data_IF_493246664153
#
_entry.id   IF_493246664153
#
_cell.length_a   1.000
_cell.length_b   1.000
_cell.length_c   1.000
_cell.angle_alpha   90.00
_cell.angle_beta   90.00
_cell.angle_gamma   90.00
#
_symmetry.space_group_name_H-M   'P 1'
#
loop_
_entity.id
_entity.type
_entity.pdbx_description
1 polymer ?
#
# COMPACT_ATOMS: atom_id res chain seq x y z
N UNK A 1 11.22 2.47 -9.92
CA UNK A 1 10.46 1.68 -9.17
C UNK A 1 10.14 0.46 -8.97
N UNK A 2 9.70 0.06 -7.89
CA UNK A 2 9.00 -1.46 -7.88
C UNK A 2 7.74 -1.26 -6.88
N UNK A 3 6.81 -2.01 -7.14
CA UNK A 3 5.32 -1.96 -6.74
C UNK A 3 5.42 -2.87 -6.04
N UNK A 4 4.32 -2.25 -5.13
CA UNK A 4 4.24 -3.16 -3.79
C UNK A 4 2.79 -3.10 -3.93
N UNK A 5 2.10 -4.14 -2.97
CA UNK A 5 0.52 -4.43 -2.64
C UNK A 5 1.02 -4.19 -1.29
N UNK A 6 -0.57 -3.14 -0.72
CA UNK A 6 -0.95 -2.98 0.55
C UNK A 6 -2.14 -3.36 0.90
N UNK A 7 -1.98 -4.29 2.03
CA UNK A 7 -3.57 -4.86 2.23
C UNK A 7 -3.60 -4.43 3.78
N UNK A 8 -4.77 -3.75 3.89
CA UNK A 8 -4.72 -2.87 5.25
C UNK A 8 -5.81 -3.22 5.72
N UNK A 9 -5.83 -3.54 7.06
CA UNK A 9 -6.81 -4.06 8.05
C UNK A 9 -7.06 -2.99 9.46
N UNK A 10 -8.21 -2.56 9.13
CA UNK A 10 -8.86 -1.47 9.92
C UNK A 10 -9.61 -1.86 11.57
N UNK A 11 -8.67 -0.74 12.45
CA UNK A 11 -9.53 -1.06 13.62
C UNK A 11 -10.68 -0.28 13.67
N UNK A 12 -11.34 -0.40 14.86
CA UNK A 12 -12.76 0.34 14.66
C UNK A 12 -12.86 1.77 14.79
N UNK A 13 -11.62 2.43 15.19
CA UNK A 13 -10.89 3.87 15.71
C UNK A 13 -10.97 4.48 13.66
N UNK A 14 -9.85 3.32 13.35
CA UNK A 14 -9.56 3.94 12.16
C UNK A 14 -10.60 3.44 10.58
N UNK A 15 -11.48 2.89 10.81
CA UNK A 15 -13.10 2.83 9.91
C UNK A 15 -13.98 4.11 10.15
N UNK A 16 -13.72 4.28 11.93
CA UNK A 16 -14.63 5.29 12.62
C UNK A 16 -13.72 7.19 11.74
N UNK A 17 -12.48 7.34 11.44
CA UNK A 17 -12.28 8.39 10.90
C UNK A 17 -11.95 8.34 9.57
N UNK A 18 -12.43 7.19 8.91
CA UNK A 18 -12.05 7.10 7.35
C UNK A 18 -12.93 8.58 7.05
N UNK A 19 -12.05 9.11 6.03
CA UNK A 19 -12.22 10.43 5.38
C UNK A 19 -11.44 10.86 4.47
N UNK A 20 -12.06 11.72 3.57
CA UNK A 20 -11.45 11.87 2.31
C UNK A 20 -9.88 12.89 2.21
N UNK A 21 -9.95 13.28 3.94
CA UNK A 21 -8.91 14.23 4.03
C UNK A 21 -8.00 13.15 4.70
N UNK A 22 -8.46 12.46 5.58
CA UNK A 22 -7.56 10.97 5.81
C UNK A 22 -6.76 10.65 4.43
N UNK A 23 -7.68 10.37 3.39
CA UNK A 23 -7.02 9.64 2.18
C UNK A 23 -6.19 10.57 1.47
N UNK A 24 -6.28 12.14 1.33
CA UNK A 24 -5.18 12.38 0.96
C UNK A 24 -3.95 13.05 1.78
N UNK A 25 -4.19 12.71 3.06
CA UNK A 25 -3.03 12.64 3.80
C UNK A 25 -1.99 11.48 3.55
N UNK A 26 -2.49 10.59 2.96
CA UNK A 26 -1.84 8.71 3.35
C UNK A 26 -1.59 9.11 1.74
N UNK A 27 -1.88 9.70 0.72
CA UNK A 27 -1.21 10.01 -0.14
C UNK A 27 -0.19 11.17 -0.33
N UNK A 28 -0.44 12.05 0.17
CA UNK A 28 0.73 12.88 0.31
C UNK A 28 1.91 12.42 1.16
N UNK A 29 1.71 11.04 2.49
CA UNK A 29 2.84 10.30 3.10
C UNK A 29 3.64 9.68 2.51
N UNK A 30 3.07 8.94 1.30
CA UNK A 30 3.69 8.11 -0.08
C UNK A 30 4.26 8.95 -0.92
N UNK A 31 3.93 10.30 -1.22
CA UNK A 31 4.99 10.92 -1.95
C UNK A 31 6.01 11.61 -1.25
N UNK A 32 5.80 11.98 0.21
CA UNK A 32 7.16 12.26 0.89
C UNK A 32 8.14 11.32 0.54
N UNK A 33 7.81 9.84 0.34
CA UNK A 33 9.19 8.94 0.42
C UNK A 33 9.37 8.41 -0.98
N UNK A 34 8.85 9.25 -2.18
CA UNK A 34 8.67 9.34 -3.36
C UNK A 34 7.86 8.16 -3.97
N UNK A 35 7.11 7.63 -2.95
CA UNK A 35 6.03 7.25 -3.65
C UNK A 35 4.82 7.15 -4.69
N UNK A 36 4.24 6.40 -5.60
CA UNK A 36 3.41 6.99 -6.74
C UNK A 36 2.18 5.38 -6.20
N UNK A 37 0.82 6.64 -6.07
CA UNK A 37 -0.37 5.42 -5.64
C UNK A 37 -1.06 5.45 -7.06
N UNK A 38 -0.74 3.92 -7.54
CA UNK A 38 -1.29 3.59 -8.73
C UNK A 38 -2.84 3.68 -8.31
N UNK A 39 -3.91 2.84 -7.51
CA UNK A 39 -4.49 3.04 -7.14
C UNK A 39 -5.26 2.16 -5.74
N UNK A 40 -6.30 2.81 -4.90
CA UNK A 40 -6.58 2.47 -4.24
C UNK A 40 -8.14 1.87 -4.02
N UNK A 41 -8.64 0.75 -3.60
CA UNK A 41 -9.69 -0.07 -3.28
C UNK A 41 -10.22 -0.14 -1.99
N UNK A 42 -11.48 0.14 -1.50
CA UNK A 42 -12.23 -0.40 -0.04
C UNK A 42 -12.89 -1.97 -0.83
N UNK A 43 -12.33 -2.82 -0.21
CA UNK A 43 -12.51 -4.40 -0.26
C UNK A 43 -13.60 -4.91 0.94
N UNK A 44 -14.14 -6.46 0.69
CA UNK A 44 -14.61 -7.42 1.42
C UNK A 44 -13.55 -8.39 1.71
N UNK A 45 -13.73 -9.38 3.00
CA UNK A 45 -13.42 -10.13 3.26
C UNK A 45 -11.90 -10.12 4.02
N UNK A 46 -11.26 -10.54 4.08
CA UNK A 46 -9.75 -10.88 5.26
C UNK A 46 -9.13 -9.82 5.58
N UNK A 47 -9.13 -8.38 4.18
CA UNK A 47 -8.56 -6.90 4.52
C UNK A 47 -10.07 -6.14 3.78
N UNK A 48 -9.22 -4.69 4.09
CA UNK A 48 -10.89 -3.65 4.21
C UNK A 48 -10.21 -2.87 3.01
N UNK A 49 -8.89 -2.42 2.28
CA UNK A 49 -8.51 -2.00 1.83
C UNK A 49 -7.32 -2.73 1.41
N UNK A 50 -6.67 -2.14 -0.23
CA UNK A 50 -5.78 -2.49 -0.62
C UNK A 50 -5.26 -1.25 -1.54
N UNK A 51 -4.20 -1.20 -1.36
CA UNK A 51 -3.21 0.47 -2.37
C UNK A 51 -1.82 -0.62 -3.17
N UNK A 52 -2.22 -0.28 -4.17
CA UNK A 52 -1.26 -0.29 -5.46
C UNK A 52 -0.32 0.72 -5.14
N UNK A 53 0.67 0.43 -5.19
CA UNK A 53 1.64 1.60 -5.11
C UNK A 53 3.04 1.42 -5.79
N UNK A 54 3.99 2.43 -6.41
CA UNK A 54 5.15 2.65 -6.62
C UNK A 54 6.18 2.75 -5.75
N UNK A 55 7.10 2.60 -5.58
CA UNK A 55 7.99 2.92 -4.14
C UNK A 55 9.68 2.56 -4.72
N UNK A 56 10.35 3.65 -4.19
CA UNK A 56 11.73 3.36 -5.12
C UNK A 56 12.35 1.79 -4.60
N UNK A 57 12.20 1.62 -2.97
CA UNK A 57 12.60 0.12 -2.50
C UNK A 57 11.87 -0.44 -0.90
N UNK A 58 12.61 -0.95 -0.75
CA UNK A 58 12.06 -2.28 0.51
C UNK A 58 11.92 -0.92 1.59
N UNK A 59 13.23 -0.37 1.94
CA UNK A 59 13.32 0.83 2.97
C UNK A 59 11.82 1.71 2.75
N UNK A 60 11.84 2.31 1.66
CA UNK A 60 10.65 3.39 1.19
C UNK A 60 9.13 2.63 1.91
N UNK A 61 9.37 1.25 1.33
CA UNK A 61 7.80 0.54 1.90
C UNK A 61 7.78 0.41 3.18
N UNK A 62 8.67 -0.31 3.89
CA UNK A 62 8.72 0.31 5.55
C UNK A 62 8.19 1.32 6.30
N UNK A 63 8.98 2.45 5.93
CA UNK A 63 8.50 3.55 6.37
C UNK A 63 7.07 4.45 5.77
N UNK A 64 6.77 3.87 4.66
CA UNK A 64 5.19 3.99 4.17
C UNK A 64 4.38 3.17 5.11
N UNK A 65 4.47 1.88 5.42
CA UNK A 65 3.75 0.94 6.06
C UNK A 65 3.54 1.49 7.86
N UNK A 66 4.88 1.98 8.11
CA UNK A 66 5.05 2.16 9.51
C UNK A 66 4.19 3.89 9.11
N UNK A 67 4.48 4.59 9.17
CA UNK A 67 4.30 5.76 8.59
C UNK A 67 2.47 6.01 8.49
N UNK A 68 1.89 5.17 7.43
CA UNK A 68 0.57 5.38 7.23
C UNK A 68 -0.42 4.43 8.68
N UNK A 69 -0.03 3.56 9.40
CA UNK A 69 -0.06 3.02 10.40
C UNK A 69 -0.51 3.73 11.69
N UNK A 70 0.79 4.39 11.95
CA UNK A 70 0.87 5.50 12.76
C UNK A 70 -0.34 6.59 12.56
N UNK A 71 -0.17 7.04 11.57
CA UNK A 71 -1.15 7.95 10.37
C UNK A 71 -2.95 7.65 10.87
N UNK A 72 -3.30 6.67 10.29
CA UNK A 72 -4.44 6.09 10.06
C UNK A 72 -5.29 4.93 11.23
N UNK A 73 -4.53 4.27 11.62
CA UNK A 73 -4.57 3.35 12.74
C UNK A 73 -4.64 1.71 11.93
N UNK A 74 -4.03 2.07 10.45
CA UNK A 74 -4.63 0.90 9.83
C UNK A 74 -3.06 0.09 9.91
N UNK A 75 -3.42 -1.32 9.66
CA UNK A 75 -2.59 -2.24 10.06
C UNK A 75 -2.19 -2.63 8.76
N UNK A 76 -1.12 -2.60 7.94
CA UNK A 76 -0.54 -2.77 6.85
C UNK A 76 -0.13 -3.96 6.52
N UNK A 77 -0.05 -4.74 5.57
CA UNK A 77 0.66 -6.26 4.82
C UNK A 77 1.06 -5.64 3.82
N UNK A 78 2.72 -5.60 3.30
CA UNK A 78 2.81 -4.83 2.51
C UNK A 78 3.77 -6.12 1.71
N UNK A 79 3.79 -6.44 0.48
CA UNK A 79 4.26 -7.35 -0.51
C UNK A 79 4.72 -6.37 -1.65
N UNK A 80 6.19 -7.07 -2.09
CA UNK A 80 6.31 -6.70 -3.25
C UNK A 80 5.94 -7.32 -4.43
N UNK A 81 5.30 -6.45 -5.57
CA UNK A 81 4.80 -7.52 -6.90
C UNK A 81 5.26 -7.37 -7.96
N UNK A 82 5.36 -8.06 -8.84
CA UNK A 82 5.37 -7.82 -10.06
C UNK A 82 4.36 -8.02 -11.28
N UNK A 83 4.43 -7.71 -12.40
CA UNK A 83 3.27 -8.22 -13.26
C UNK A 83 3.51 -9.82 -13.72
N UNK A 84 2.42 -10.32 -14.23
CA UNK A 84 2.07 -11.54 -14.31
C UNK A 84 2.92 -12.17 -15.86
N UNK A 85 3.07 -10.65 -16.53
CA UNK A 85 3.83 -10.87 -17.73
C UNK A 85 5.58 -11.06 -17.55
N UNK A 86 5.86 -10.23 -16.43
CA UNK A 86 7.22 -9.83 -16.37
C UNK A 86 7.15 -11.47 -15.14
N UNK A 87 6.39 -11.98 -14.74
CA UNK A 87 6.77 -13.54 -13.93
C UNK A 87 7.03 -14.67 -15.37
N UNK A 88 5.95 -14.05 -15.96
CA UNK A 88 5.96 -15.66 -17.35
C UNK A 88 7.77 -15.16 -17.91
N UNK A 89 8.18 -13.92 -18.20
CA UNK A 89 9.28 -14.27 -18.20
C UNK A 89 10.47 -14.50 -17.79
N UNK A 90 10.44 -14.19 -16.33
CA UNK A 90 11.20 -15.08 -15.27
C UNK A 90 11.28 -17.03 -15.42
N UNK A 91 9.93 -16.87 -15.36
CA UNK A 91 9.52 -18.90 -15.37
C UNK A 91 10.27 -19.43 -16.63
N UNK A 92 10.23 -18.76 -17.98
CA UNK A 92 11.38 -19.48 -18.89
C UNK A 92 12.98 -19.29 -18.72
N UNK A 93 13.27 -18.46 -17.73
CA UNK A 93 15.10 -18.33 -17.32
C UNK A 93 14.99 -19.67 -16.81
N UNK A 94 13.93 -20.02 -15.94
CA UNK A 94 14.16 -21.30 -14.95
C UNK A 94 14.45 -22.40 -15.53
#
# INVERSE_FOLDING_TARGET
MHTFLMFGKYSTNALKNASATRTRKAEHLIGRFRGRVHSMYAVLGKYDLVIIVDLPGVEEAVKVSAGLMELTGIAFTTVPAISVSEFDKLIQEI
#
